data_IF_208331070678
#
_entry.id   IF_208331070678
#
_cell.length_a   1.000
_cell.length_b   1.000
_cell.length_c   1.000
_cell.angle_alpha   90.00
_cell.angle_beta   90.00
_cell.angle_gamma   90.00
#
_symmetry.space_group_name_H-M   'P 1'
#
loop_
_entity.id
_entity.type
_entity.pdbx_description
1 polymer ?
#
# COMPACT_ATOMS: atom_id res chain seq x y z
N UNK A 1 11.08 -2.28 22.15
CA UNK A 1 9.52 -2.19 22.47
C UNK A 1 9.20 -2.14 20.62
N UNK A 2 8.16 -2.26 20.22
CA UNK A 2 7.80 -2.03 18.78
C UNK A 2 6.64 -1.26 18.80
N UNK A 3 6.34 -0.07 18.19
CA UNK A 3 4.75 0.50 18.14
C UNK A 3 4.81 1.37 16.62
N UNK A 4 4.02 0.81 15.97
CA UNK A 4 3.42 1.04 15.06
C UNK A 4 2.06 1.04 14.36
N UNK A 5 1.37 0.66 13.18
CA UNK A 5 0.56 0.12 12.43
C UNK A 5 0.00 -1.30 12.32
N UNK A 6 -1.18 -1.40 12.39
CA UNK A 6 -1.54 -2.71 12.46
C UNK A 6 -1.40 -3.38 11.09
N UNK A 7 -0.34 -3.66 10.45
CA UNK A 7 -0.15 -3.49 8.81
C UNK A 7 -0.92 -4.91 8.12
N UNK A 8 -1.23 -6.00 9.33
CA UNK A 8 -2.46 -6.59 8.40
C UNK A 8 -3.79 -6.25 8.26
N UNK A 9 -4.31 -5.41 9.29
CA UNK A 9 -5.74 -4.80 9.23
C UNK A 9 -5.67 -3.78 8.12
N UNK A 10 -4.81 -3.17 8.48
CA UNK A 10 -4.27 -2.26 6.98
C UNK A 10 -4.86 -2.85 5.64
N UNK A 11 -3.82 -3.70 5.22
CA UNK A 11 -3.88 -4.24 4.10
C UNK A 11 -5.00 -5.01 3.92
N UNK A 12 -5.75 -5.78 4.42
CA UNK A 12 -6.94 -6.33 4.34
C UNK A 12 -8.27 -5.33 4.43
N UNK A 13 -8.34 -4.48 4.87
CA UNK A 13 -9.10 -2.99 4.47
C UNK A 13 -9.17 -2.26 3.21
N UNK A 14 -7.85 -2.42 2.77
CA UNK A 14 -7.23 -1.66 1.04
C UNK A 14 -7.96 -2.58 0.58
N UNK A 15 -6.96 -3.92 0.56
CA UNK A 15 -8.01 -5.34 -0.35
C UNK A 15 -9.29 -5.12 -0.47
N UNK A 16 -10.22 -5.07 0.32
CA UNK A 16 -11.58 -5.64 0.96
C UNK A 16 -12.38 -4.45 0.04
N UNK A 17 -11.73 -2.96 0.19
CA UNK A 17 -12.13 -2.06 -0.70
C UNK A 17 -11.99 -2.14 -2.19
N UNK A 18 -11.00 -2.48 -2.48
CA UNK A 18 -11.01 -2.67 -3.61
C UNK A 18 -11.57 -4.22 -4.49
N UNK A 19 -11.54 -4.96 -3.62
CA UNK A 19 -12.95 -6.36 -4.27
C UNK A 19 -14.13 -5.64 -4.03
N UNK A 20 -14.56 -5.22 -2.68
CA UNK A 20 -16.04 -4.69 -3.33
C UNK A 20 -16.41 -3.83 -3.90
N UNK A 21 -15.22 -2.76 -4.48
CA UNK A 21 -15.46 -2.01 -5.79
C UNK A 21 -15.40 -2.52 -7.15
N UNK A 22 -14.64 -4.20 -7.39
CA UNK A 22 -15.06 -4.76 -8.45
C UNK A 22 -13.65 -4.62 -9.49
N UNK A 23 -12.83 -4.83 -8.88
CA UNK A 23 -11.17 -4.40 -8.85
C UNK A 23 -11.26 -5.91 -8.24
N UNK A 24 -10.75 -6.92 -9.79
CA UNK A 24 -10.46 -8.44 -10.01
C UNK A 24 -9.05 -8.82 -10.32
N UNK A 25 -8.14 -7.72 -10.66
CA UNK A 25 -6.84 -7.64 -10.81
C UNK A 25 -5.73 -7.13 -10.24
N UNK A 26 -5.40 -7.35 -8.74
CA UNK A 26 -5.02 -6.09 -7.99
C UNK A 26 -3.37 -6.32 -7.90
N UNK A 27 -2.02 -5.13 -8.13
CA UNK A 27 -0.95 -5.54 -7.88
C UNK A 27 0.09 -4.55 -6.85
N UNK A 28 0.00 -5.27 -5.65
CA UNK A 28 0.23 -5.28 -4.56
C UNK A 28 2.16 -4.23 -4.89
N UNK A 29 2.24 -3.41 -4.88
CA UNK A 29 3.38 -2.60 -5.37
C UNK A 29 4.77 -2.16 -4.26
N UNK A 30 5.56 -3.01 -3.78
CA UNK A 30 6.45 -2.53 -2.81
C UNK A 30 7.82 -2.85 -2.82
N UNK A 31 8.77 -1.75 -2.09
CA UNK A 31 10.45 -1.93 -2.21
C UNK A 31 10.41 -2.81 -1.23
N UNK A 32 11.86 -3.52 -2.07
CA UNK A 32 12.74 -4.43 -1.34
C UNK A 32 12.00 -5.37 -0.36
N UNK A 33 11.27 -5.80 0.71
CA UNK A 33 10.91 -6.16 1.64
C UNK A 33 11.29 -7.06 2.34
N UNK A 34 12.29 -8.42 2.03
CA UNK A 34 12.41 -9.53 2.40
C UNK A 34 13.48 -8.60 3.97
N UNK A 35 13.94 -7.34 4.64
CA UNK A 35 14.78 -7.17 5.23
C UNK A 35 13.81 -5.91 6.46
N UNK A 36 12.76 -5.58 6.18
CA UNK A 36 12.00 -4.58 6.81
C UNK A 36 10.08 -5.26 6.88
N UNK A 37 10.04 -5.21 8.30
CA UNK A 37 9.32 -5.71 9.18
C UNK A 37 8.24 -5.45 8.90
N UNK A 38 8.01 -4.06 8.46
CA UNK A 38 6.39 -3.29 8.25
C UNK A 38 6.17 -3.97 6.71
N UNK A 39 6.81 -4.33 5.40
CA UNK A 39 7.14 -4.06 4.24
C UNK A 39 6.82 -5.99 4.31
N UNK A 40 6.84 -6.74 5.04
CA UNK A 40 6.66 -8.31 5.07
C UNK A 40 5.27 -8.18 5.29
N UNK A 41 5.32 -7.61 6.92
CA UNK A 41 3.86 -7.73 6.89
C UNK A 41 2.65 -7.87 6.21
N UNK A 42 2.44 -6.80 5.38
CA UNK A 42 1.79 -5.92 4.86
C UNK A 42 1.64 -7.03 3.63
N UNK A 43 3.19 -7.57 2.46
CA UNK A 43 2.69 -8.05 1.46
C UNK A 43 2.36 -9.75 1.77
N UNK A 44 2.53 -10.09 2.74
CA UNK A 44 1.88 -11.33 3.93
C UNK A 44 0.33 -11.23 4.05
N UNK A 45 -0.29 -10.09 4.55
CA UNK A 45 -1.18 -9.98 4.50
C UNK A 45 -2.11 -9.64 2.92
N UNK A 46 -1.50 -9.16 1.80
CA UNK A 46 -2.03 -8.95 0.59
C UNK A 46 -2.14 -10.50 0.24
N UNK A 47 -1.05 -11.14 0.56
CA UNK A 47 -1.55 -12.51 -0.32
C UNK A 47 -2.28 -13.34 0.38
N UNK A 48 -2.78 -13.55 1.79
CA UNK A 48 -3.62 -14.06 2.59
C UNK A 48 -4.78 -13.78 1.68
N UNK A 49 -4.77 -12.07 1.75
CA UNK A 49 -6.00 -11.41 1.23
C UNK A 49 -6.94 -11.83 -0.21
N UNK A 50 -5.57 -12.23 -0.78
CA UNK A 50 -5.91 -12.79 -2.61
C UNK A 50 -6.28 -14.05 -2.03
N UNK A 51 -5.49 -14.81 -1.35
CA UNK A 51 -6.05 -16.75 -1.41
C UNK A 51 -7.50 -16.59 -0.43
N UNK A 52 -7.99 -15.51 0.07
CA UNK A 52 -9.23 -15.73 0.66
C UNK A 52 -10.29 -15.66 -0.54
N UNK A 53 -9.75 -15.08 -1.41
CA UNK A 53 -11.07 -15.02 -2.80
C UNK A 53 -11.03 -15.94 -3.63
N UNK A 54 -10.42 -17.32 -3.27
CA UNK A 54 -10.48 -18.77 -3.71
C UNK A 54 -10.30 -18.82 -5.34
N UNK A 55 -9.72 -17.94 -5.98
CA UNK A 55 -9.12 -17.47 -7.47
C UNK A 55 -10.22 -16.75 -7.97
N UNK A 56 -11.14 -16.12 -7.20
CA UNK A 56 -12.18 -14.68 -8.18
C UNK A 56 -11.34 -13.72 -7.96
N UNK A 57 -10.21 -13.96 -7.17
CA UNK A 57 -9.23 -12.56 -8.14
C UNK A 57 -8.15 -12.60 -8.16
N UNK A 58 -7.41 -12.07 -8.87
CA UNK A 58 -5.52 -12.01 -9.00
C UNK A 58 -5.16 -11.32 -8.49
N UNK A 59 -4.20 -11.98 -7.78
CA UNK A 59 -3.28 -11.20 -6.87
C UNK A 59 -1.53 -11.25 -7.30
N UNK A 60 -0.86 -10.01 -7.45
CA UNK A 60 0.98 -10.32 -7.60
C UNK A 60 1.47 -8.97 -6.78
N UNK A 61 2.50 -9.76 -6.42
CA UNK A 61 3.13 -9.18 -5.67
C UNK A 61 4.33 -8.26 -6.47
N UNK A 62 4.44 -7.12 -6.96
CA UNK A 62 5.17 -6.36 -7.79
C UNK A 62 6.66 -5.18 -6.66
N UNK A 63 7.53 -5.50 -6.88
CA UNK A 63 8.49 -4.74 -6.59
C UNK A 63 9.47 -3.65 -7.02
N UNK A 64 9.40 -2.49 -6.18
CA UNK A 64 9.75 -1.56 -7.59
C UNK A 64 10.84 -0.93 -6.66
N UNK A 65 11.85 -0.82 -6.83
CA UNK A 65 13.06 -0.58 -5.73
C UNK A 65 13.60 1.01 -6.23
N UNK A 66 12.65 1.99 -5.48
CA UNK A 66 13.21 3.19 -5.88
C UNK A 66 14.69 4.05 -5.81
N UNK A 67 15.55 2.79 -5.01
CA UNK A 67 17.18 3.31 -4.70
C UNK A 67 17.94 3.10 -6.22
N UNK A 68 17.23 1.99 -7.11
CA UNK A 68 17.95 1.60 -8.66
C UNK A 68 16.87 1.81 -9.49
N UNK A 69 17.70 3.43 -10.01
CA UNK A 69 16.54 3.53 -11.32
C UNK A 69 16.80 2.54 -12.72
N UNK A 70 17.44 2.17 -12.94
CA UNK A 70 17.53 0.60 -13.86
C UNK A 70 16.30 -0.39 -13.12
N UNK A 71 16.46 -0.59 -12.09
CA UNK A 71 15.60 -1.59 -11.36
C UNK A 71 13.91 -0.77 -11.57
N UNK A 72 13.66 0.20 -11.10
CA UNK A 72 12.45 1.03 -11.49
C UNK A 72 12.23 1.48 -13.08
N UNK A 73 12.89 1.16 -14.14
CA UNK A 73 12.63 1.60 -15.33
C UNK A 73 11.72 0.03 -15.45
N UNK A 74 12.81 -1.07 -15.58
CA UNK A 74 12.32 -2.29 -15.73
C UNK A 74 11.21 -2.62 -15.34
N UNK A 75 11.10 -2.37 -13.89
CA UNK A 75 9.61 -2.42 -12.90
C UNK A 75 8.26 -2.16 -13.91
N UNK A 76 8.63 -0.55 -14.01
CA UNK A 76 8.01 0.18 -14.65
C UNK A 76 6.96 -0.36 -15.95
N UNK A 77 8.04 -0.65 -16.74
CA UNK A 77 8.00 -1.52 -17.96
C UNK A 77 7.08 -2.63 -17.89
N UNK A 78 7.70 -3.46 -16.91
CA UNK A 78 6.85 -4.86 -16.47
C UNK A 78 5.59 -4.75 -16.08
N UNK A 79 5.26 -3.39 -15.43
CA UNK A 79 3.91 -3.03 -14.75
C UNK A 79 3.11 -2.71 -15.72
N UNK A 80 3.36 -1.86 -17.13
CA UNK A 80 3.15 -1.76 -18.04
C UNK A 80 1.96 -2.65 -18.90
N UNK A 81 3.32 -3.84 -19.31
CA UNK A 81 2.44 -5.06 -19.62
C UNK A 81 1.76 -5.49 -18.83
N UNK A 82 1.89 -5.73 -17.49
CA UNK A 82 0.29 -6.24 -17.19
C UNK A 82 -0.70 -5.64 -17.23
N UNK A 83 -0.78 -4.50 -16.76
CA UNK A 83 -1.67 -3.79 -16.78
C UNK A 83 -2.36 -3.58 -18.54
N UNK A 84 -1.94 -3.30 -19.30
CA UNK A 84 -2.29 -3.63 -20.85
C UNK A 84 -2.75 -5.23 -21.22
N UNK A 85 -2.03 -6.52 -20.77
CA UNK A 85 -2.51 -7.88 -20.46
C UNK A 85 -4.14 -7.70 -19.88
N UNK A 86 -4.01 -7.48 -18.70
CA UNK A 86 -5.31 -7.52 -17.55
C UNK A 86 -6.40 -6.62 -18.21
N UNK A 87 -5.93 -5.26 -19.47
CA UNK A 87 -7.72 -4.68 -19.89
C UNK A 87 -7.49 -5.37 -21.21
N UNK A 88 -6.85 -6.09 -22.13
CA UNK A 88 -7.27 -7.00 -22.76
C UNK A 88 -7.79 -8.65 -22.53
N UNK A 89 -7.98 -8.40 -21.20
CA UNK A 89 -8.53 -9.48 -20.68
C UNK A 89 -10.03 -8.90 -20.27
N UNK A 90 -10.92 -7.53 -20.31
CA UNK A 90 -11.44 -6.87 -19.61
C UNK A 90 -11.26 -6.59 -18.52
N UNK A 91 -10.72 -7.11 -17.78
CA UNK A 91 -10.26 -7.09 -15.89
C UNK A 91 -10.05 -5.81 -15.64
N UNK A 92 -10.56 -5.74 -14.37
CA UNK A 92 -10.32 -4.25 -13.58
C UNK A 92 -8.93 -4.08 -12.62
N UNK A 93 -8.13 -3.44 -13.13
CA UNK A 93 -6.83 -3.59 -12.34
C UNK A 93 -6.77 -2.16 -10.78
N UNK A 94 -6.27 -2.66 -10.19
CA UNK A 94 -5.99 -2.11 -9.09
C UNK A 94 -4.65 -1.90 -8.57
N UNK A 95 -3.70 -0.81 -8.13
CA UNK A 95 -2.28 -1.08 -8.14
C UNK A 95 -2.44 -0.53 -6.14
N UNK A 96 -2.21 -1.58 -5.64
CA UNK A 96 -2.03 -1.63 -3.70
C UNK A 96 -0.72 -0.81 -3.60
N UNK A 97 -0.24 0.42 -3.77
CA UNK A 97 0.77 1.00 -3.12
C UNK A 97 1.41 0.51 -1.93
N UNK A 98 2.07 -0.14 -1.28
CA UNK A 98 3.13 -0.22 -0.28
C UNK A 98 3.33 1.11 1.05
N UNK A 99 3.18 2.07 0.30
CA UNK A 99 3.49 3.35 0.88
C UNK A 99 3.63 4.12 0.11
N UNK A 100 4.05 5.91 0.75
CA UNK A 100 4.04 7.32 -0.37
C UNK A 100 4.56 7.44 -1.24
N UNK A 101 5.79 6.68 -0.71
CA UNK A 101 6.99 6.96 -2.01
C UNK A 101 6.44 6.31 -3.22
N UNK A 102 5.93 4.95 -2.77
CA UNK A 102 5.95 3.99 -4.04
C UNK A 102 4.71 4.63 -4.62
N UNK A 103 3.73 5.31 -3.68
CA UNK A 103 2.40 5.52 -4.23
C UNK A 103 2.50 6.78 -5.26
N UNK A 104 3.21 7.61 -4.80
CA UNK A 104 3.83 8.66 -5.69
C UNK A 104 4.30 8.38 -6.65
N UNK A 105 5.47 7.36 -7.27
CA UNK A 105 6.43 7.08 -8.39
C UNK A 105 5.17 6.48 -9.34
N UNK A 106 4.23 5.79 -8.35
CA UNK A 106 3.09 5.12 -9.54
C UNK A 106 2.01 6.25 -10.40
N UNK A 107 1.94 7.09 -9.53
CA UNK A 107 1.33 8.17 -10.04
C UNK A 107 1.64 9.19 -11.01
N UNK A 108 2.84 9.46 -10.41
CA UNK A 108 3.81 10.15 -11.75
C UNK A 108 3.52 8.80 -13.06
N UNK A 109 4.39 7.77 -12.64
CA UNK A 109 4.09 7.22 -14.11
C UNK A 109 3.14 7.03 -14.83
N UNK A 110 1.69 6.76 -13.88
CA UNK A 110 0.41 6.74 -14.56
C UNK A 110 0.33 7.79 -15.23
N UNK A 111 0.23 9.03 -14.68
CA UNK A 111 0.10 10.35 -15.18
C UNK A 111 0.87 10.73 -16.43
N UNK A 112 2.11 9.91 -16.74
CA UNK A 112 2.62 10.47 -17.68
C UNK A 112 2.75 9.42 -18.88
N UNK A 113 2.30 8.53 -18.69
CA UNK A 113 1.79 7.31 -19.80
C UNK A 113 0.01 7.42 -20.33
N UNK A 114 -0.80 7.51 -18.81
CA UNK A 114 -2.08 7.54 -19.33
C UNK A 114 -2.46 8.95 -19.67
N UNK A 115 -2.13 9.67 -18.96
CA UNK A 115 -2.67 11.45 -19.35
C UNK A 115 -3.05 11.57 -17.99
N UNK A 116 -3.84 13.13 -18.01
CA UNK A 116 -4.75 13.19 -16.73
C UNK A 116 -5.67 12.52 -15.88
N UNK A 117 -6.76 11.74 -17.03
CA UNK A 117 -7.71 10.93 -16.51
C UNK A 117 -6.98 9.66 -16.03
N UNK A 118 -5.93 9.14 -15.67
CA UNK A 118 -5.58 8.25 -15.54
C UNK A 118 -6.15 7.31 -14.50
N UNK A 119 -6.77 7.85 -13.57
CA UNK A 119 -7.67 7.42 -12.23
C UNK A 119 -8.98 6.66 -12.74
N UNK A 120 -9.36 6.78 -13.99
CA UNK A 120 -10.39 6.35 -14.79
C UNK A 120 -9.61 4.78 -15.35
N UNK A 121 -8.60 4.65 -15.64
CA UNK A 121 -8.25 3.66 -15.83
C UNK A 121 -7.43 2.89 -15.16
N UNK A 122 -6.68 3.00 -14.11
CA UNK A 122 -6.11 2.14 -12.89
C UNK A 122 -6.44 3.06 -11.92
N UNK A 123 -6.98 1.87 -11.38
CA UNK A 123 -7.15 2.43 -9.45
C UNK A 123 -5.89 2.41 -9.02
N UNK A 124 -5.40 3.11 -7.59
CA UNK A 124 -4.48 3.29 -6.70
C UNK A 124 -4.92 3.70 -5.69
N UNK A 125 -4.77 2.45 -4.81
CA UNK A 125 -4.65 2.77 -3.10
C UNK A 125 -3.45 2.55 -2.59
N UNK A 126 -3.03 3.61 -1.50
CA UNK A 126 -1.90 3.72 -0.82
C UNK A 126 -2.06 3.19 0.88
N UNK A 127 -1.07 2.98 1.29
CA UNK A 127 -0.74 3.22 2.49
C UNK A 127 -0.32 4.12 3.11
N UNK A 128 0.04 4.97 3.98
CA UNK A 128 -0.12 6.51 4.63
C UNK A 128 -0.65 7.65 3.59
N UNK A 129 -1.07 8.46 4.19
CA UNK A 129 -1.90 9.47 3.73
C UNK A 129 -1.28 10.95 3.94
N UNK A 130 -0.28 11.24 3.07
CA UNK A 130 0.62 12.49 2.98
C UNK A 130 -0.65 13.70 2.37
N UNK A 131 0.19 14.50 2.63
CA UNK A 131 -1.22 16.08 1.82
C UNK A 131 -1.06 16.01 0.79
N UNK A 132 0.17 15.36 -0.40
CA UNK A 132 0.07 15.45 -1.79
C UNK A 132 -1.18 14.43 -2.22
N UNK A 133 -1.79 13.51 -1.33
CA UNK A 133 -2.57 12.53 -1.89
C UNK A 133 -3.88 13.28 -1.69
N UNK A 134 -4.09 13.47 -0.72
CA UNK A 134 -5.43 14.73 -1.08
C UNK A 134 -5.54 15.05 -2.47
N UNK A 135 -4.29 16.23 -2.34
CA UNK A 135 -3.99 17.48 -3.70
C UNK A 135 -4.02 16.48 -4.94
N UNK A 136 -3.57 15.12 -4.96
CA UNK A 136 -3.62 14.26 -6.39
C UNK A 136 -4.96 13.01 -6.28
N UNK A 137 -5.92 13.34 -5.37
CA UNK A 137 -7.20 12.51 -5.39
C UNK A 137 -6.91 11.20 -4.85
N UNK A 138 -5.59 10.74 -4.03
CA UNK A 138 -5.43 9.50 -3.99
C UNK A 138 -6.40 8.65 -2.71
N UNK A 139 -6.94 7.85 -3.15
CA UNK A 139 -7.10 7.11 -1.78
C UNK A 139 -6.57 5.71 -0.73
N UNK A 140 -6.36 6.36 0.14
CA UNK A 140 -5.06 5.85 1.12
C UNK A 140 -5.89 5.48 2.11
N UNK A 141 -5.14 4.39 3.41
CA UNK A 141 -5.27 3.92 4.97
C UNK A 141 -3.92 5.09 5.30
N UNK A 142 -5.19 6.10 6.10
CA UNK A 142 -4.08 6.61 7.22
C UNK A 142 -3.68 5.96 8.34
N UNK A 143 -2.40 6.19 8.93
CA UNK A 143 -1.87 5.91 9.82
C UNK A 143 -2.33 6.91 11.14
N UNK A 144 -2.51 6.12 12.38
CA UNK A 144 -2.66 7.19 13.37
C UNK A 144 -1.72 7.40 13.86
N UNK A 145 -0.19 7.96 13.37
CA UNK A 145 0.58 9.13 13.33
C UNK A 145 1.24 9.06 14.65
N UNK A 146 0.43 10.24 14.98
CA UNK A 146 0.25 10.74 16.75
C UNK A 146 0.44 10.38 17.43
N UNK A 147 -0.68 8.65 17.20
CA UNK A 147 -0.77 7.98 18.55
C UNK A 147 0.26 6.96 18.84
N UNK A 148 0.40 6.82 17.44
CA UNK A 148 1.91 5.76 16.98
C UNK A 148 2.68 6.51 18.28
N UNK A 149 3.19 7.86 17.51
CA UNK A 149 4.76 8.85 18.39
C UNK A 149 4.42 9.19 19.59
N UNK A 150 3.16 9.01 19.97
CA UNK A 150 2.79 9.23 21.65
C UNK A 150 3.42 8.12 22.58
N UNK A 151 2.45 6.94 21.90
CA UNK A 151 3.00 5.30 22.93
C UNK A 151 4.66 5.01 22.33
N UNK A 152 5.29 5.64 21.36
CA UNK A 152 6.32 5.03 21.14
C UNK A 152 7.29 6.09 22.61
N UNK A 153 7.43 7.07 22.35
CA UNK A 153 7.83 8.22 23.02
C UNK A 153 7.71 7.40 24.35
N UNK A 154 6.01 7.02 25.27
CA UNK A 154 6.07 6.71 26.33
C UNK A 154 6.26 5.46 26.85
N UNK A 155 6.94 5.04 25.56
CA UNK A 155 7.50 3.65 26.13
C UNK A 155 9.12 4.23 26.26
N UNK A 156 9.42 5.11 25.68
CA UNK A 156 10.89 5.12 25.85
C UNK A 156 11.25 5.40 27.08
N UNK A 157 10.28 6.68 27.37
CA UNK A 157 10.77 7.27 29.04
C UNK A 157 10.56 6.55 30.09
N UNK A 158 9.36 5.65 30.28
CA UNK A 158 9.55 4.44 31.20
C UNK A 158 10.55 4.06 30.88
N UNK A 159 11.46 3.13 30.03
CA UNK A 159 12.85 2.60 30.16
C UNK A 159 13.75 3.69 31.11
N UNK A 160 13.90 4.70 30.36
CA UNK A 160 14.74 5.63 30.95
C UNK A 160 14.70 6.01 32.11
N UNK A 161 13.36 6.06 32.76
CA UNK A 161 13.43 5.96 34.42
C UNK A 161 13.79 4.62 34.88
N UNK A 162 14.27 3.80 34.25
CA UNK A 162 14.95 2.66 34.68
C UNK A 162 13.74 1.39 34.77
N UNK A 163 12.62 1.44 34.48
CA UNK A 163 11.69 0.26 34.20
C UNK A 163 12.17 -0.98 33.64
N UNK A 164 11.80 -1.68 33.75
CA UNK A 164 12.78 -2.87 32.75
C UNK A 164 11.78 -3.94 32.36
N UNK A 165 10.76 -3.53 31.85
CA UNK A 165 9.54 -4.13 31.19
C UNK A 165 9.84 -5.20 30.20
N UNK A 166 9.20 -6.71 30.25
CA UNK A 166 9.42 -7.12 28.97
C UNK A 166 9.09 -6.36 27.29
N UNK A 167 9.89 -6.61 26.62
CA UNK A 167 9.32 -6.13 25.16
C UNK A 167 7.69 -5.95 24.96
N UNK A 168 7.56 -4.83 24.88
CA UNK A 168 6.54 -4.50 24.71
C UNK A 168 5.98 -4.44 23.04
N UNK A 169 4.82 -4.36 22.52
CA UNK A 169 4.26 -4.43 21.24
C UNK A 169 3.19 -3.14 21.02
N UNK A 170 2.78 -2.33 20.80
CA UNK A 170 1.58 -1.64 20.18
C UNK A 170 1.20 -1.49 18.48
N UNK A 171 -0.24 -2.43 18.40
CA UNK A 171 -0.14 -1.91 17.07
C UNK A 171 -1.95 -1.09 16.83
N UNK A 172 -1.99 0.18 15.90
CA UNK A 172 -3.02 0.77 15.49
C UNK A 172 -3.63 0.49 14.31
N UNK A 173 -4.98 0.79 14.36
CA UNK A 173 -5.78 0.37 13.44
C UNK A 173 -5.65 1.75 12.39
N UNK A 174 -5.86 1.43 11.05
CA UNK A 174 -5.55 2.78 10.19
C UNK A 174 -7.15 2.98 9.43
N UNK A 175 -7.09 3.97 9.05
CA UNK A 175 -8.20 5.03 8.69
C UNK A 175 -8.68 5.01 6.90
N UNK A 176 -9.27 4.02 6.56
CA UNK A 176 -9.70 4.32 5.30
C UNK A 176 -10.37 5.38 4.30
N UNK A 177 -9.49 6.12 3.61
CA UNK A 177 -9.82 8.02 3.45
C UNK A 177 -9.82 7.47 1.57
N UNK A 178 -11.75 7.34 1.27
CA UNK A 178 -12.16 7.08 0.19
C UNK A 178 -11.26 8.83 -0.74
N UNK A 179 -10.81 8.26 -1.94
CA UNK A 179 -11.00 9.53 -2.77
C UNK A 179 -10.57 8.92 -4.44
N UNK A 180 -10.92 10.20 -5.30
CA UNK A 180 -11.11 9.51 -6.98
C UNK A 180 -10.31 8.37 -7.37
N UNK A 181 -9.18 8.14 -7.12
CA UNK A 181 -8.27 6.88 -7.90
C UNK A 181 -9.09 5.59 -7.50
N UNK A 182 -10.04 5.33 -6.53
CA UNK A 182 -10.76 4.49 -6.55
C UNK A 182 -12.43 4.09 -6.96
N UNK A 183 -12.69 5.35 -7.30
CA UNK A 183 -14.27 5.29 -7.82
C UNK A 183 -14.49 5.03 -8.83
N UNK A 184 -13.59 4.95 -10.16
CA UNK A 184 -13.99 4.56 -11.56
C UNK A 184 -14.22 3.00 -11.66
#
# INVERSE_FOLDING_TARGET
DVVGLDNASAVHLGTEHLLSRGYDDIVFVVQPFAQVSSRREREAAFRESMQATGGAARGLTHVLDLHDEAAVQAALAALDAHLAHAAARGARCALFAANAPVALRLALHLKAALGAQWQQRVALIAIDDPDWAELAGITTIRQPTREIGYRAVEFLHERIEGAAPAARSAAFEGELVVRASTLG
#
